data_IF_691351363549
#
_entry.id   IF_691351363549
#
_cell.length_a   1.000
_cell.length_b   1.000
_cell.length_c   1.000
_cell.angle_alpha   90.00
_cell.angle_beta   90.00
_cell.angle_gamma   90.00
#
_symmetry.space_group_name_H-M   'P 1'
#
loop_
_entity.id
_entity.type
_entity.pdbx_description
1 polymer ?
#
# COMPACT_ATOMS: atom_id res chain seq x y z
N UNK A 1 0.80 21.07 11.52
CA UNK A 1 -0.45 20.00 12.29
C UNK A 1 -0.77 20.19 13.83
N UNK A 2 -0.28 19.89 14.43
CA UNK A 2 -0.07 20.09 15.98
C UNK A 2 -0.70 21.46 16.48
N UNK A 3 -0.14 22.73 16.06
CA UNK A 3 -0.58 23.90 15.97
C UNK A 3 -1.97 24.04 15.45
N UNK A 4 -2.42 23.74 14.54
CA UNK A 4 -3.74 23.76 14.06
C UNK A 4 -4.66 22.90 14.90
N UNK A 5 -4.17 21.78 15.48
CA UNK A 5 -5.34 21.51 16.18
C UNK A 5 -5.72 21.52 17.51
N UNK A 6 -4.48 22.22 18.25
CA UNK A 6 -4.25 22.98 19.36
C UNK A 6 -5.04 24.19 19.33
N UNK A 7 -5.07 25.00 18.46
CA UNK A 7 -5.96 25.86 18.00
C UNK A 7 -7.38 25.57 17.80
N UNK A 8 -8.21 25.08 16.88
CA UNK A 8 -9.20 24.49 16.51
C UNK A 8 -9.91 23.87 18.32
N UNK A 9 -8.43 23.58 18.72
CA UNK A 9 -9.43 22.60 20.35
C UNK A 9 -9.93 23.42 21.43
N UNK A 10 -9.21 24.82 21.17
CA UNK A 10 -9.22 26.42 21.69
C UNK A 10 -10.42 26.47 21.24
N UNK A 11 -11.07 26.47 20.12
CA UNK A 11 -12.69 27.15 19.60
C UNK A 11 -13.64 26.47 19.89
N UNK A 12 -13.47 25.14 19.72
CA UNK A 12 -14.55 24.72 20.03
C UNK A 12 -14.49 22.81 19.81
N UNK A 13 -14.83 21.86 20.36
CA UNK A 13 -14.27 20.45 20.21
C UNK A 13 -15.22 20.09 18.66
N UNK A 14 -15.64 20.19 18.35
CA UNK A 14 -16.69 20.26 17.27
C UNK A 14 -15.65 20.50 15.65
N UNK A 15 -14.85 21.66 16.29
CA UNK A 15 -14.57 22.05 15.09
C UNK A 15 -12.84 21.55 15.16
N UNK A 16 -12.21 20.67 16.26
CA UNK A 16 -11.45 19.42 16.24
C UNK A 16 -11.61 18.23 15.75
N UNK A 17 -12.92 18.03 15.96
CA UNK A 17 -13.36 16.67 15.60
C UNK A 17 -13.24 16.70 13.85
N UNK A 18 -14.37 17.83 13.42
CA UNK A 18 -14.21 17.91 12.01
C UNK A 18 -12.99 18.11 11.08
N UNK A 19 -11.83 18.98 11.93
CA UNK A 19 -10.41 19.03 11.33
C UNK A 19 -9.62 17.18 11.28
N UNK A 20 -9.91 16.77 12.47
CA UNK A 20 -9.21 15.23 12.66
C UNK A 20 -9.87 14.75 11.39
N UNK A 21 -11.52 14.47 11.16
CA UNK A 21 -11.77 13.63 10.21
C UNK A 21 -11.52 14.03 8.89
N UNK A 22 -11.75 15.04 8.49
CA UNK A 22 -10.97 15.98 7.45
C UNK A 22 -9.33 15.49 6.98
N UNK A 23 -8.59 15.54 7.89
CA UNK A 23 -7.17 14.45 7.94
C UNK A 23 -7.11 13.67 7.42
N UNK A 24 -7.71 12.48 8.28
CA UNK A 24 -7.41 11.25 8.24
C UNK A 24 -8.23 10.83 7.11
N UNK A 25 -9.44 11.67 6.31
CA UNK A 25 -10.04 11.09 5.47
C UNK A 25 -8.60 11.05 3.73
N UNK A 26 -7.75 12.36 4.14
CA UNK A 26 -6.93 12.93 3.44
C UNK A 26 -5.76 11.94 2.98
N UNK A 27 -5.55 11.38 3.91
CA UNK A 27 -4.06 10.32 4.51
C UNK A 27 -4.78 8.69 4.01
N UNK A 28 -5.84 8.43 3.62
CA UNK A 28 -6.55 7.23 3.24
C UNK A 28 -6.96 6.94 2.20
N UNK A 29 -6.00 6.14 1.42
CA UNK A 29 -6.54 5.90 0.08
C UNK A 29 -7.13 4.87 -0.68
N UNK A 30 -7.53 3.30 0.21
CA UNK A 30 -8.58 2.41 0.07
C UNK A 30 -9.16 2.53 -1.21
N UNK A 31 -10.45 3.10 -0.88
CA UNK A 31 -11.29 3.54 -2.10
C UNK A 31 -11.02 3.85 -3.36
N UNK A 32 -10.32 4.16 -3.78
CA UNK A 32 -9.65 5.12 -4.60
C UNK A 32 -8.64 4.22 -5.43
N UNK A 33 -7.96 3.36 -4.71
CA UNK A 33 -7.26 2.15 -5.35
C UNK A 33 -7.59 1.01 -5.53
N UNK A 34 -8.89 0.62 -5.08
CA UNK A 34 -9.80 -0.20 -5.35
C UNK A 34 -10.34 -0.21 -6.95
N UNK A 35 -10.82 1.21 -6.66
CA UNK A 35 -11.12 1.65 -7.93
C UNK A 35 -10.57 1.99 -9.47
N UNK A 36 -9.47 2.02 -9.12
CA UNK A 36 -8.28 2.18 -10.24
C UNK A 36 -7.87 1.22 -10.50
N UNK A 37 -7.89 0.15 -9.87
CA UNK A 37 -7.29 -1.46 -10.01
C UNK A 37 -8.77 -2.27 -10.91
N UNK A 38 -10.33 -1.60 -10.47
CA UNK A 38 -10.96 -2.18 -11.24
C UNK A 38 -10.86 -1.66 -12.74
N UNK A 39 -10.47 -0.94 -12.50
CA UNK A 39 -10.56 0.01 -14.52
C UNK A 39 -9.55 -0.34 -14.89
N UNK A 40 -8.58 -0.77 -14.66
CA UNK A 40 -7.53 -1.37 -14.93
C UNK A 40 -7.79 -2.86 -15.93
N UNK A 41 -8.29 -3.46 -15.10
CA UNK A 41 -8.82 -4.77 -15.32
C UNK A 41 -9.97 -4.50 -16.50
N UNK A 42 -11.27 -3.62 -16.44
CA UNK A 42 -12.30 -3.46 -17.28
C UNK A 42 -11.25 -3.00 -18.77
N UNK A 43 -10.31 -2.44 -18.46
CA UNK A 43 -9.66 -1.16 -19.45
C UNK A 43 -8.71 -2.42 -20.34
N UNK A 44 -8.03 -3.32 -20.05
CA UNK A 44 -7.91 -4.85 -20.42
C UNK A 44 -8.62 -5.67 -21.86
N UNK A 45 -10.01 -5.31 -20.45
CA UNK A 45 -11.38 -6.51 -21.43
C UNK A 45 -11.53 -5.64 -22.43
N UNK A 46 -11.54 -4.25 -22.44
CA UNK A 46 -12.03 -3.44 -23.95
C UNK A 46 -10.65 -3.48 -25.03
N UNK A 47 -9.45 -3.09 -24.24
CA UNK A 47 -8.44 -3.19 -25.28
C UNK A 47 -6.61 -3.15 -24.33
N UNK A 48 -6.14 -3.31 -24.96
CA UNK A 48 -5.00 -3.38 -24.23
C UNK A 48 -4.46 -1.84 -24.21
N UNK A 49 -4.35 -1.36 -25.12
CA UNK A 49 -4.09 0.53 -25.32
C UNK A 49 -4.52 0.97 -24.25
N UNK A 50 -6.14 0.65 -24.14
CA UNK A 50 -6.80 1.38 -22.70
C UNK A 50 -5.96 0.64 -21.68
N UNK A 51 -5.76 -0.69 -21.65
CA UNK A 51 -5.49 -1.21 -20.45
C UNK A 51 -4.05 -0.46 -20.02
N UNK A 52 -3.03 -0.04 -20.71
CA UNK A 52 -1.75 0.67 -20.92
C UNK A 52 -1.64 1.86 -20.59
N UNK A 53 -2.69 2.82 -21.05
CA UNK A 53 -3.14 3.80 -20.30
C UNK A 53 -3.41 4.14 -18.64
N UNK A 54 -4.61 3.13 -18.80
CA UNK A 54 -5.25 3.02 -17.12
C UNK A 54 -4.08 3.08 -16.33
N UNK A 55 -3.03 1.84 -16.20
CA UNK A 55 -2.19 0.96 -15.00
C UNK A 55 -0.93 1.98 -15.03
N UNK A 56 -0.94 3.28 -16.39
CA UNK A 56 0.22 4.18 -16.10
C UNK A 56 -0.19 5.11 -15.14
N UNK A 57 -1.75 4.91 -14.26
CA UNK A 57 -1.85 6.47 -13.40
C UNK A 57 -1.71 5.96 -11.84
N UNK A 58 -1.69 4.36 -11.89
CA UNK A 58 -1.03 4.12 -10.61
C UNK A 58 0.34 3.34 -10.55
N UNK A 59 1.15 3.02 -11.81
CA UNK A 59 2.37 2.74 -11.56
C UNK A 59 3.70 3.93 -11.84
N UNK A 60 4.69 3.44 -11.45
CA UNK A 60 6.01 4.89 -11.92
C UNK A 60 6.78 4.36 -13.18
N UNK A 61 6.32 3.13 -13.27
CA UNK A 61 7.50 2.33 -15.02
C UNK A 61 6.92 2.63 -16.20
N UNK A 62 7.44 2.38 -17.13
CA UNK A 62 6.94 2.50 -18.93
C UNK A 62 5.42 1.29 -18.79
N UNK A 63 4.56 1.81 -19.60
CA UNK A 63 3.48 1.13 -19.74
C UNK A 63 3.33 0.47 -21.13
N UNK A 64 4.41 1.67 -21.95
CA UNK A 64 3.90 1.49 -23.47
C UNK A 64 4.08 -0.04 -23.99
N UNK A 65 4.90 -0.94 -23.47
CA UNK A 65 5.15 -2.24 -24.05
C UNK A 65 4.94 -3.21 -23.42
N UNK A 66 4.27 -2.95 -22.05
CA UNK A 66 3.44 -3.94 -20.96
C UNK A 66 2.67 -4.79 -22.45
N UNK A 67 2.45 -6.35 -21.89
CA UNK A 67 1.06 -7.28 -22.39
C UNK A 67 0.01 -6.95 -21.87
N UNK A 68 -1.47 -6.94 -22.20
CA UNK A 68 -2.40 -7.33 -20.97
C UNK A 68 -2.24 -7.97 -19.51
N UNK A 69 -1.52 -9.20 -19.83
CA UNK A 69 -1.15 -10.06 -18.47
C UNK A 69 -0.30 -9.43 -17.87
N UNK A 70 0.83 -8.53 -18.04
CA UNK A 70 2.22 -7.60 -17.56
C UNK A 70 1.00 -6.55 -16.99
N UNK A 71 0.00 -5.79 -17.26
CA UNK A 71 -0.76 -4.72 -16.82
C UNK A 71 -1.71 -5.27 -15.78
N UNK A 72 -1.98 -6.25 -15.65
CA UNK A 72 -2.89 -7.02 -14.86
C UNK A 72 -1.83 -7.34 -13.32
N UNK A 73 -1.04 -7.84 -13.62
CA UNK A 73 -0.03 -8.19 -12.40
C UNK A 73 0.81 -6.73 -12.41
N UNK A 74 0.46 -5.57 -13.04
CA UNK A 74 1.05 -4.79 -11.92
C UNK A 74 0.14 -3.65 -11.15
N UNK A 75 -1.11 -3.75 -11.94
CA UNK A 75 -2.32 -3.25 -10.92
C UNK A 75 -2.45 -4.33 -9.54
N UNK A 76 -1.84 -5.55 -9.86
CA UNK A 76 -2.40 -6.16 -8.51
C UNK A 76 -1.13 -6.32 -7.45
N UNK A 77 0.03 -6.13 -7.87
CA UNK A 77 1.18 -6.09 -7.17
C UNK A 77 1.25 -4.52 -6.86
N UNK A 78 0.58 -3.36 -7.16
CA UNK A 78 0.13 -2.27 -6.87
C UNK A 78 -0.67 -1.69 -5.74
N UNK A 79 -1.96 -2.74 -5.89
CA UNK A 79 -2.99 -3.32 -4.92
C UNK A 79 -2.52 -3.65 -3.85
N UNK A 80 -1.66 -4.25 -3.79
CA UNK A 80 -0.86 -5.00 -2.58
C UNK A 80 0.13 -3.94 -1.74
N UNK A 81 0.53 -3.45 -2.68
CA UNK A 81 1.80 -2.44 -1.98
C UNK A 81 1.08 -1.09 -1.38
N UNK A 82 -0.07 -0.55 -1.93
CA UNK A 82 -0.48 0.42 -1.34
C UNK A 82 -1.71 -0.02 -0.54
N UNK A 83 -2.33 -1.06 -0.24
CA UNK A 83 -2.52 -1.38 1.19
C UNK A 83 -2.00 -1.22 2.29
N UNK A 84 -0.61 -1.14 2.44
CA UNK A 84 0.71 -0.76 3.17
C UNK A 84 0.92 1.23 3.19
N UNK A 85 1.10 1.26 2.22
CA UNK A 85 1.09 2.80 2.31
C UNK A 85 0.18 3.54 2.30
N UNK A 86 -1.08 3.38 1.53
CA UNK A 86 -1.98 4.27 1.53
C UNK A 86 -3.36 3.94 2.70
N UNK A 87 -3.04 2.79 3.48
CA UNK A 87 -4.15 2.22 4.48
C UNK A 87 -3.56 1.70 5.91
N UNK A 88 -2.53 0.75 5.45
CA UNK A 88 -2.39 0.22 6.94
C UNK A 88 -1.48 0.98 7.83
N UNK A 89 -0.39 1.37 7.44
CA UNK A 89 0.73 2.24 7.37
C UNK A 89 -0.05 3.47 8.19
N UNK A 90 -0.76 4.39 7.26
CA UNK A 90 -1.12 5.09 8.21
C UNK A 90 -2.26 5.35 9.20
N UNK A 91 -2.56 4.14 9.42
CA UNK A 91 -3.77 3.71 10.73
C UNK A 91 -2.82 3.24 11.70
N UNK A 92 -1.73 2.62 11.39
CA UNK A 92 -0.83 2.37 12.27
C UNK A 92 -0.24 3.34 12.82
N UNK A 93 0.39 4.65 12.03
CA UNK A 93 0.77 5.56 12.93
C UNK A 93 0.01 6.81 13.66
N UNK A 94 -1.35 6.49 12.99
CA UNK A 94 -2.25 7.11 13.74
C UNK A 94 -2.65 6.52 15.34
N UNK A 95 -2.51 5.06 15.68
CA UNK A 95 -2.62 4.41 16.65
C UNK A 95 -1.34 5.01 17.78
N UNK A 96 -0.40 4.99 17.44
CA UNK A 96 0.86 5.20 18.17
C UNK A 96 0.98 6.95 18.82
N UNK A 97 1.04 7.79 17.04
CA UNK A 97 1.10 9.24 17.29
C UNK A 97 -0.29 10.67 17.07
N UNK A 98 -1.28 9.74 16.78
CA UNK A 98 -2.82 10.27 16.53
C UNK A 98 -2.26 10.79 14.95
N UNK A 99 -3.49 12.06 14.85
CA UNK A 99 -3.44 12.72 13.64
C UNK A 99 -2.10 13.21 13.23
N UNK A 100 -1.05 13.32 14.00
CA UNK A 100 0.17 14.43 13.53
C UNK A 100 1.21 13.02 13.45
N UNK A 101 1.06 12.22 13.98
CA UNK A 101 1.91 10.81 13.20
C UNK A 101 1.46 10.01 11.69
N UNK A 102 0.10 10.29 11.82
CA UNK A 102 -0.74 9.76 10.31
C UNK A 102 -0.12 10.52 9.25
N UNK A 103 0.35 12.09 9.50
CA UNK A 103 0.39 12.94 8.29
C UNK A 103 1.92 12.88 8.36
N UNK A 104 2.72 12.77 9.53
CA UNK A 104 3.76 12.73 9.37
C UNK A 104 4.39 11.84 8.41
N UNK A 105 3.75 10.27 8.54
CA UNK A 105 4.07 9.11 7.70
C UNK A 105 3.27 9.46 6.26
N UNK A 106 2.77 10.41 6.27
CA UNK A 106 1.99 10.38 4.82
C UNK A 106 2.66 11.37 4.29
N UNK A 107 3.52 12.28 4.61
CA UNK A 107 4.31 13.08 3.91
C UNK A 107 6.01 12.46 3.80
N UNK A 108 6.55 11.56 4.53
CA UNK A 108 7.76 10.74 4.40
C UNK A 108 6.93 9.97 2.99
N UNK A 109 6.17 9.02 2.69
CA UNK A 109 5.62 8.28 1.75
C UNK A 109 5.61 9.20 0.79
N UNK A 110 5.04 10.59 0.46
CA UNK A 110 4.87 11.03 -0.79
C UNK A 110 6.06 11.92 -1.06
N UNK A 111 6.67 12.01 -0.40
CA UNK A 111 8.68 12.61 -0.26
C UNK A 111 9.12 11.70 -1.22
N UNK A 112 9.45 9.97 -0.26
CA UNK A 112 10.08 9.03 -1.18
C UNK A 112 9.31 8.72 -2.62
N UNK A 113 8.06 8.83 -2.86
CA UNK A 113 7.33 8.71 -4.09
C UNK A 113 7.57 9.37 -5.47
N UNK A 114 7.61 10.88 -4.77
CA UNK A 114 8.14 11.84 -5.72
C UNK A 114 9.56 12.41 -5.91
N UNK A 115 10.59 11.50 -5.10
CA UNK A 115 12.07 12.35 -5.06
C UNK A 115 12.50 11.10 -4.77
N UNK A 116 12.38 9.96 -4.51
CA UNK A 116 13.30 8.50 -4.20
C UNK A 116 13.95 7.86 -5.54
N UNK A 117 13.31 8.57 -6.42
CA UNK A 117 14.20 7.48 -7.29
C UNK A 117 15.54 8.15 -7.76
N UNK A 118 16.23 6.85 -7.87
CA UNK A 118 17.38 7.21 -7.78
C UNK A 118 18.00 8.16 -9.13
N UNK A 119 17.50 9.55 -9.69
CA UNK A 119 18.68 9.85 -10.61
C UNK A 119 19.23 10.99 -10.26
N UNK A 120 20.00 11.20 -11.39
CA UNK A 120 21.31 12.37 -10.72
C UNK A 120 21.14 13.58 -10.49
N UNK A 121 19.90 14.14 -10.40
CA UNK A 121 19.35 15.13 -9.74
C UNK A 121 19.09 15.02 -8.49
N UNK A 122 18.61 14.16 -7.58
CA UNK A 122 18.25 13.92 -6.84
C UNK A 122 18.82 12.70 -4.95
N UNK A 123 19.86 12.12 -6.01
CA UNK A 123 20.78 11.30 -5.71
C UNK A 123 21.04 10.98 -3.96
N UNK A 124 21.46 12.46 -3.43
CA UNK A 124 21.59 12.40 -2.26
C UNK A 124 20.77 12.73 -0.82
N UNK A 125 19.47 13.78 -1.63
CA UNK A 125 18.08 13.90 -0.91
C UNK A 125 17.58 13.13 -0.93
N UNK A 126 17.17 12.33 -2.18
CA UNK A 126 15.86 11.13 -2.35
C UNK A 126 16.72 10.21 -1.78
N UNK A 127 17.77 9.41 -1.43
CA UNK A 127 18.24 8.16 -0.69
C UNK A 127 17.89 8.63 0.70
N UNK A 128 17.78 9.73 1.20
CA UNK A 128 17.19 10.05 2.90
C UNK A 128 15.62 10.11 2.56
N UNK A 129 14.67 10.79 1.55
CA UNK A 129 13.43 10.25 1.44
C UNK A 129 13.03 8.81 1.79
N UNK A 130 13.89 8.06 0.87
CA UNK A 130 14.03 6.72 0.37
C UNK A 130 14.01 5.69 1.84
N UNK A 131 15.10 5.94 2.55
CA UNK A 131 15.81 4.87 3.65
C UNK A 131 14.54 5.80 4.97
N UNK A 132 14.33 6.83 4.41
CA UNK A 132 12.95 7.10 5.95
C UNK A 132 11.78 6.35 5.85
N UNK A 133 11.34 6.32 4.49
CA UNK A 133 10.31 5.76 4.55
C UNK A 133 10.57 4.18 4.76
N UNK A 134 11.37 3.38 4.17
CA UNK A 134 11.75 2.21 4.75
C UNK A 134 11.97 2.16 5.76
N UNK A 135 11.96 2.67 6.62
CA UNK A 135 12.16 2.88 8.53
C UNK A 135 10.57 2.57 9.05
N UNK A 136 10.24 3.87 8.10
CA UNK A 136 8.23 4.03 8.51
C UNK A 136 7.78 2.76 8.60
N UNK A 137 7.61 2.05 6.84
CA UNK A 137 6.82 0.97 6.72
C UNK A 137 7.71 -0.67 7.15
N UNK A 138 8.47 -0.33 8.18
CA UNK A 138 8.90 -1.80 8.21
C UNK A 138 8.47 -2.46 8.71
N UNK A 139 7.44 -2.22 10.04
CA UNK A 139 6.58 -2.89 10.89
C UNK A 139 5.18 -2.59 10.08
N UNK A 140 4.57 -2.01 9.48
CA UNK A 140 3.55 -1.63 8.76
C UNK A 140 3.10 -2.81 7.50
N UNK A 141 4.23 -2.62 6.70
CA UNK A 141 4.16 -3.97 5.57
C UNK A 141 4.05 -5.41 6.32
N UNK A 142 4.96 -5.69 7.33
CA UNK A 142 4.88 -6.91 8.14
C UNK A 142 3.04 -6.90 8.35
N UNK A 143 2.88 -5.89 9.16
CA UNK A 143 1.55 -6.11 9.47
C UNK A 143 0.19 -6.39 8.69
N UNK A 144 0.54 -5.77 7.45
CA UNK A 144 -0.16 -5.63 6.34
C UNK A 144 -0.44 -7.29 5.55
N UNK A 145 0.65 -7.82 5.62
CA UNK A 145 1.07 -9.39 4.98
C UNK A 145 0.11 -10.44 5.93
N UNK A 146 0.28 -9.83 6.90
CA UNK A 146 -0.30 -10.80 8.45
C UNK A 146 -1.65 -10.83 8.38
N UNK A 147 -2.05 -9.35 8.50
CA UNK A 147 -3.65 -9.06 8.30
C UNK A 147 -4.27 -9.73 6.79
N UNK A 148 -3.24 -9.50 5.69
CA UNK A 148 -4.01 -10.41 3.87
C UNK A 148 -4.19 -11.79 4.78
N UNK A 149 -3.43 -12.29 5.08
CA UNK A 149 -2.88 -13.83 5.07
C UNK A 149 -4.01 -14.13 6.65
N UNK A 150 -4.13 -14.06 7.26
CA UNK A 150 -5.40 -13.77 8.38
C UNK A 150 -7.13 -13.51 7.50
N UNK A 151 -6.98 -12.22 6.82
CA UNK A 151 -8.45 -12.65 5.89
C UNK A 151 -8.65 -13.27 4.95
N UNK A 152 -7.68 -14.11 4.43
CA UNK A 152 -7.61 -15.58 3.64
C UNK A 152 -7.82 -16.54 4.49
N UNK A 153 -7.92 -16.55 6.07
CA UNK A 153 -7.80 -17.90 7.07
C UNK A 153 -7.01 -18.85 6.92
N UNK A 154 -5.79 -18.82 5.64
CA UNK A 154 -4.50 -19.29 5.41
C UNK A 154 -3.17 -19.60 5.96
N UNK A 155 -2.98 -19.01 6.98
CA UNK A 155 -2.06 -19.05 7.90
C UNK A 155 -0.95 -19.70 7.39
N UNK A 156 -0.70 -20.89 7.05
CA UNK A 156 0.56 -21.41 6.48
C UNK A 156 1.21 -20.38 5.51
N UNK A 157 0.21 -19.76 4.69
CA UNK A 157 1.18 -18.44 4.15
C UNK A 157 1.93 -17.62 4.46
N UNK A 158 2.48 -17.89 5.53
CA UNK A 158 3.02 -17.07 6.52
C UNK A 158 4.41 -17.32 6.40
N UNK A 159 4.80 -18.81 5.95
CA UNK A 159 6.33 -19.32 5.56
C UNK A 159 6.38 -18.83 4.56
N UNK A 160 5.61 -18.54 3.33
CA UNK A 160 5.39 -18.02 2.21
C UNK A 160 6.06 -16.72 1.97
N UNK A 161 5.34 -16.08 3.08
CA UNK A 161 5.90 -14.57 3.09
C UNK A 161 6.88 -14.97 3.64
N UNK A 162 7.59 -15.27 4.64
CA UNK A 162 9.01 -15.11 5.16
C UNK A 162 9.50 -15.27 3.81
N UNK A 163 9.40 -16.40 3.40
CA UNK A 163 10.63 -17.10 2.45
C UNK A 163 10.67 -15.70 1.04
N UNK A 164 9.52 -15.43 0.83
CA UNK A 164 9.40 -14.25 -0.22
C UNK A 164 9.92 -12.81 0.08
N UNK A 165 8.87 -12.38 0.81
CA UNK A 165 9.13 -11.06 1.29
C UNK A 165 10.09 -10.18 1.24
N UNK A 166 11.58 -10.86 1.44
CA UNK A 166 12.58 -10.09 1.24
C UNK A 166 12.88 -9.92 0.09
N UNK A 167 12.80 -10.67 -1.12
CA UNK A 167 13.42 -10.90 -2.16
C UNK A 167 12.72 -9.39 -3.00
N UNK A 168 12.08 -8.66 -2.70
CA UNK A 168 11.49 -7.32 -3.17
C UNK A 168 12.97 -6.11 -3.28
N UNK A 169 13.53 -5.65 -4.26
CA UNK A 169 14.54 -4.38 -3.91
C UNK A 169 13.91 -3.37 -2.94
N UNK A 170 12.87 -3.58 -2.49
CA UNK A 170 11.95 -2.37 -1.31
C UNK A 170 12.02 -3.62 -0.14
N UNK A 171 12.86 -3.33 1.20
CA UNK A 171 12.54 -4.35 2.53
C UNK A 171 11.03 -4.21 2.51
N UNK A 172 10.30 -3.79 2.14
CA UNK A 172 9.16 -3.81 2.62
C UNK A 172 7.48 -4.20 1.63
N UNK A 173 7.71 -3.51 0.20
CA UNK A 173 6.91 -3.84 -0.63
C UNK A 173 6.97 -5.49 -0.85
N UNK A 174 7.55 -6.19 -0.91
CA UNK A 174 7.91 -7.53 -0.60
C UNK A 174 6.72 -8.48 -0.04
N UNK A 175 6.28 -7.74 1.23
CA UNK A 175 5.90 -8.63 2.19
C UNK A 175 4.33 -8.50 1.88
N UNK A 176 3.65 -7.26 1.69
CA UNK A 176 2.10 -7.62 0.71
C UNK A 176 1.96 -8.21 -0.31
N UNK A 177 2.86 -8.05 -1.40
CA UNK A 177 3.22 -8.35 -2.73
C UNK A 177 3.10 -9.88 -2.09
N UNK A 178 4.16 -10.84 -1.75
CA UNK A 178 3.77 -11.92 -1.66
C UNK A 178 3.04 -12.31 -0.59
N UNK A 179 2.47 -11.97 0.17
CA UNK A 179 1.26 -12.31 1.20
C UNK A 179 -0.09 -12.92 -0.67
N UNK A 180 -0.25 -11.81 -0.98
CA UNK A 180 -1.04 -11.46 -2.18
C UNK A 180 -0.56 -12.28 -3.20
N UNK A 181 0.73 -12.97 -3.48
CA UNK A 181 1.05 -13.84 -4.20
C UNK A 181 0.84 -15.48 -4.09
N UNK A 182 0.76 -15.71 -2.75
CA UNK A 182 0.39 -17.28 -1.64
C UNK A 182 -0.33 -17.30 -1.84
N UNK A 183 -1.94 -16.30 -2.02
CA UNK A 183 -3.17 -16.10 -1.61
C UNK A 183 -3.62 -16.26 -2.81
N UNK A 184 -3.53 -15.81 -3.88
CA UNK A 184 -4.04 -15.87 -5.34
C UNK A 184 -3.26 -17.33 -6.23
N UNK A 185 -1.94 -17.64 -5.57
CA UNK A 185 -1.23 -19.14 -5.77
C UNK A 185 -0.76 -18.09 -7.61
N UNK A 186 -0.18 -17.55 -7.65
CA UNK A 186 1.02 -17.07 -8.33
C UNK A 186 1.79 -16.45 -8.76
N UNK A 187 2.51 -16.13 -9.53
CA UNK A 187 3.67 -15.07 -9.17
C UNK A 187 4.22 -13.59 -9.62
N UNK A 188 4.56 -12.82 -9.00
CA UNK A 188 4.71 -11.41 -9.05
C UNK A 188 6.04 -11.46 -9.72
N UNK A 189 6.42 -9.91 -9.87
CA UNK A 189 8.31 -9.62 -10.26
C UNK A 189 8.22 -10.01 -11.92
N UNK A 190 9.69 -9.79 -12.10
CA UNK A 190 10.22 -10.02 -13.15
C UNK A 190 10.92 -8.92 -13.86
N UNK A 191 11.10 -8.84 -15.52
CA UNK A 191 11.74 -7.71 -15.56
C UNK A 191 10.56 -6.34 -16.08
N UNK A 192 11.09 -5.27 -15.66
CA UNK A 192 10.23 -4.18 -15.74
C UNK A 192 11.14 -3.40 -16.56
N UNK A 193 10.67 -2.29 -17.10
CA UNK A 193 11.40 -1.16 -17.80
C UNK A 193 11.33 0.03 -16.93
N UNK A 194 12.19 0.90 -16.93
CA UNK A 194 11.91 2.10 -16.13
C UNK A 194 12.94 3.12 -16.68
N UNK A 195 12.52 4.17 -17.44
CA UNK A 195 13.09 4.95 -18.21
C UNK A 195 13.86 4.78 -19.30
N UNK A 196 13.81 3.43 -20.06
CA UNK A 196 14.29 2.73 -21.14
C UNK A 196 15.55 2.32 -20.81
N UNK A 197 15.45 1.61 -19.63
CA UNK A 197 16.27 0.49 -18.39
C UNK A 197 15.50 -0.49 -18.50
N UNK A 198 16.24 -1.62 -18.55
CA UNK A 198 15.38 -2.86 -17.89
C UNK A 198 16.07 -3.27 -16.31
N UNK A 199 15.58 -3.37 -15.83
CA UNK A 199 15.42 -3.69 -14.57
C UNK A 199 14.79 -5.29 -14.15
N UNK A 200 15.61 -5.76 -13.37
CA UNK A 200 14.64 -7.23 -13.25
C UNK A 200 14.93 -7.06 -11.37
N UNK A 201 13.29 -7.52 -11.47
CA UNK A 201 12.54 -7.90 -10.10
C UNK A 201 12.81 -9.17 -9.96
N UNK A 202 13.59 -9.64 -8.27
CA UNK A 202 13.03 -11.37 -8.22
C UNK A 202 12.09 -11.64 -8.34
N UNK A 203 11.39 -12.90 -8.48
CA UNK A 203 10.16 -12.87 -8.64
C UNK A 203 10.02 -13.91 -7.30
N UNK A 204 8.06 -13.48 -6.58
CA UNK A 204 7.45 -13.79 -5.63
C UNK A 204 6.58 -14.28 -6.32
N UNK A 205 6.74 -15.69 -5.16
CA UNK A 205 5.66 -16.71 -5.95
C UNK A 205 6.57 -17.67 -6.99
N UNK A 206 5.44 -18.96 -7.08
CA UNK A 206 6.13 -19.82 -7.44
C UNK A 206 5.24 -20.33 -9.09
N UNK A 207 4.21 -19.92 -8.85
CA UNK A 207 3.50 -20.52 -10.09
C UNK A 207 2.98 -19.41 -10.99
N UNK A 208 3.69 -19.22 -12.51
CA UNK A 208 3.61 -18.61 -13.42
C UNK A 208 2.15 -19.15 -14.09
N UNK A 209 0.93 -18.36 -13.89
CA UNK A 209 -0.25 -18.65 -14.71
C UNK A 209 -0.81 -17.12 -15.09
N UNK A 210 -1.97 -16.94 -16.05
CA UNK A 210 -3.05 -15.88 -16.44
C UNK A 210 -3.58 -15.55 -14.58
N UNK A 211 -3.84 -14.28 -14.60
CA UNK A 211 -4.12 -13.64 -14.01
C UNK A 211 -5.92 -12.95 -14.48
N UNK A 212 -6.61 -13.42 -13.85
CA UNK A 212 -8.52 -13.22 -14.19
C UNK A 212 -8.78 -12.08 -13.48
N UNK A 213 -10.38 -11.62 -13.93
CA UNK A 213 -10.99 -10.61 -13.47
C UNK A 213 -11.54 -11.15 -11.76
N UNK A 214 -11.32 -12.81 -12.05
CA UNK A 214 -12.24 -13.02 -10.70
C UNK A 214 -11.03 -13.19 -9.32
N UNK A 215 -9.14 -13.01 -9.95
CA UNK A 215 -8.10 -13.19 -9.32
C UNK A 215 -8.16 -11.37 -8.77
N UNK A 216 -8.03 -10.35 -9.24
CA UNK A 216 -8.73 -8.80 -9.04
C UNK A 216 -9.71 -9.16 -7.89
N UNK A 217 -10.97 -9.64 -7.83
CA UNK A 217 -12.40 -9.84 -7.07
C UNK A 217 -11.33 -9.97 -6.09
N UNK A 218 -10.92 -11.72 -5.86
CA UNK A 218 -10.29 -11.91 -5.05
C UNK A 218 -9.35 -10.99 -4.16
N UNK A 219 -8.55 -10.26 -4.72
CA UNK A 219 -7.43 -9.43 -3.99
C UNK A 219 -8.24 -8.19 -3.41
N UNK A 220 -9.15 -7.59 -3.95
CA UNK A 220 -10.07 -7.07 -3.65
C UNK A 220 -10.76 -6.97 -2.02
N UNK A 221 -11.17 -8.16 -2.17
CA UNK A 221 -11.78 -8.73 -1.25
C UNK A 221 -10.89 -9.00 0.51
N UNK A 222 -9.60 -9.18 -0.09
CA UNK A 222 -8.83 -9.69 0.89
C UNK A 222 -7.94 -7.86 1.19
N UNK A 223 -7.86 -7.34 0.60
CA UNK A 223 -7.43 -5.49 0.83
C UNK A 223 -8.95 -4.71 1.49
N UNK A 224 -9.65 -5.26 1.40
CA UNK A 224 -11.20 -4.75 2.21
C UNK A 224 -11.47 -5.66 3.62
N UNK A 225 -11.27 -6.89 3.32
CA UNK A 225 -11.18 -7.54 4.52
C UNK A 225 -9.60 -6.67 5.95
N UNK A 226 -8.42 -6.84 5.41
CA UNK A 226 -7.56 -6.68 5.72
C UNK A 226 -7.43 -5.16 6.40
N UNK A 227 -8.16 -4.07 5.20
CA UNK A 227 -8.54 -2.50 6.02
C UNK A 227 -9.70 -2.93 7.28
N UNK A 228 -10.52 -3.60 7.00
CA UNK A 228 -11.57 -3.79 8.08
C UNK A 228 -11.03 -3.97 9.24
N UNK A 229 -10.34 -4.71 9.51
CA UNK A 229 -9.62 -5.39 10.36
C UNK A 229 -8.39 -4.16 11.05
N UNK A 230 -8.35 -3.73 10.71
CA UNK A 230 -6.67 -2.72 10.64
C UNK A 230 -7.58 -1.31 11.81
N UNK A 231 -8.73 -1.21 10.71
CA UNK A 231 -9.84 -0.07 11.59
C UNK A 231 -10.56 -0.78 12.85
N UNK A 232 -10.68 -2.05 13.46
CA UNK A 232 -10.96 -2.26 14.39
C UNK A 232 -10.05 -2.76 15.20
N UNK A 233 -8.62 -2.76 14.80
CA UNK A 233 -7.30 -2.45 15.76
C UNK A 233 -8.03 -1.07 16.30
N UNK A 234 -7.67 -0.01 15.51
CA UNK A 234 -7.69 1.30 15.97
C UNK A 234 -8.91 1.67 16.90
N UNK A 235 -10.01 1.19 16.68
CA UNK A 235 -11.26 1.50 17.76
C UNK A 235 -10.78 0.86 18.64
N UNK A 236 -10.87 -0.73 18.98
CA UNK A 236 -10.51 -1.11 19.63
C UNK A 236 -8.77 -0.92 20.93
N UNK A 237 -7.78 -0.15 20.44
CA UNK A 237 -6.93 0.29 20.89
C UNK A 237 -7.35 1.88 21.25
N UNK A 238 -8.23 2.76 21.17
CA UNK A 238 -8.95 4.22 21.02
C UNK A 238 -9.90 3.58 22.56
N UNK A 239 -10.68 3.17 22.54
CA UNK A 239 -11.83 2.43 23.29
C UNK A 239 -10.59 2.07 24.80
N UNK A 240 -9.85 0.58 24.74
CA UNK A 240 -9.01 0.74 25.81
C UNK A 240 -8.20 1.89 26.65
N UNK A 241 -7.38 2.82 25.57
CA UNK A 241 -7.11 3.81 26.40
C UNK A 241 -8.61 4.94 26.81
N UNK A 242 -9.07 4.79 26.45
CA UNK A 242 -10.47 6.01 27.11
C UNK A 242 -10.86 5.26 28.92
N UNK A 243 -10.33 3.92 28.84
CA UNK A 243 -11.46 3.35 29.94
C UNK A 243 -10.35 3.28 30.75
N UNK A 244 -8.62 3.51 30.30
CA UNK A 244 -7.26 3.19 31.48
C UNK A 244 -7.37 4.82 31.81
N UNK A 245 -8.03 6.01 30.56
CA UNK A 245 -7.61 7.47 31.27
C UNK A 245 -8.60 7.68 32.02
N UNK A 246 -9.87 6.57 32.42
CA UNK A 246 -10.59 7.09 33.20
C UNK A 246 -10.57 6.95 35.03
N UNK A 247 -9.79 6.36 35.27
CA UNK A 247 -8.68 5.51 36.56
C UNK A 247 -7.39 6.66 36.18
#
# INVERSE_FOLDING_TARGET
TLFLLRRAAHYSPGLLLALQVLLIFYCLAGTTLVREVREVFRAVDRSLEEGRRQVARIVGRDTSGLSAQEVRTAALETLAENLSDGVIAPLFWYIILGVPGMIAYKMINTLDSMIGYRNERYNRFGCFAARLDDVANYIPARLTAFLMVAASGRFSLLFFVGKYGNQHASPNSGYPEAALAGILNCRFGGPHNYFGEEVWKPYIGEHERPLTTEDMQIAIRINRCAEWMMIMVVVATATCLSLIGQF
#
